data_IF_503063133704
#
_entry.id   IF_503063133704
#
_cell.length_a   1.000
_cell.length_b   1.000
_cell.length_c   1.000
_cell.angle_alpha   90.00
_cell.angle_beta   90.00
_cell.angle_gamma   90.00
#
_symmetry.space_group_name_H-M   'P 1'
#
loop_
_entity.id
_entity.type
_entity.pdbx_description
1 polymer ?
#
# COMPACT_ATOMS: atom_id res chain seq x y z
N UNK A 1 3.22 -2.84 -27.55
CA UNK A 1 3.42 -1.74 -26.35
C UNK A 1 3.99 -2.32 -24.93
N UNK A 2 5.44 -1.29 -24.94
CA UNK A 2 5.67 -2.08 -23.69
C UNK A 2 5.28 -1.64 -22.43
N UNK A 3 4.61 -2.60 -21.34
CA UNK A 3 3.89 -2.25 -20.01
C UNK A 3 4.90 -2.33 -19.25
N UNK A 4 5.55 -0.78 -18.92
CA UNK A 4 6.65 -0.43 -17.90
C UNK A 4 5.95 -0.70 -16.64
N UNK A 5 6.92 -1.28 -15.30
CA UNK A 5 6.24 -1.04 -14.33
C UNK A 5 5.60 0.38 -13.40
N UNK A 6 6.12 1.09 -14.14
CA UNK A 6 5.33 2.89 -13.59
C UNK A 6 3.76 2.38 -14.49
N UNK A 7 3.61 2.01 -15.53
CA UNK A 7 2.53 2.22 -15.89
C UNK A 7 1.24 1.04 -15.56
N UNK A 8 2.08 -0.02 -15.12
CA UNK A 8 1.24 -1.13 -14.67
C UNK A 8 0.89 -1.24 -13.17
N UNK A 9 1.89 -0.21 -12.72
CA UNK A 9 1.53 0.05 -10.90
C UNK A 9 1.49 1.15 -10.80
N UNK A 10 1.50 2.63 -11.85
CA UNK A 10 1.07 3.89 -10.98
C UNK A 10 0.38 4.80 -12.32
N UNK A 11 0.68 4.41 -13.50
CA UNK A 11 0.39 5.84 -14.43
C UNK A 11 -1.00 5.24 -15.33
N UNK A 12 -1.55 3.65 -15.00
CA UNK A 12 -2.69 2.92 -15.26
C UNK A 12 -3.68 4.44 -14.81
N UNK A 13 -4.77 4.99 -15.27
CA UNK A 13 -5.98 5.59 -14.81
C UNK A 13 -6.96 4.70 -13.92
N UNK A 14 -7.10 3.36 -14.17
CA UNK A 14 -8.17 2.47 -13.16
C UNK A 14 -7.28 2.12 -12.31
N UNK A 15 -6.30 2.26 -12.06
CA UNK A 15 -5.65 2.14 -10.88
C UNK A 15 -5.38 3.62 -9.90
N UNK A 16 -5.30 4.59 -10.38
CA UNK A 16 -5.27 5.79 -9.69
C UNK A 16 -6.34 6.20 -9.03
N UNK A 17 -7.64 5.98 -8.96
CA UNK A 17 -8.55 6.08 -8.23
C UNK A 17 -8.69 4.99 -6.96
N UNK A 18 -7.99 3.75 -7.10
CA UNK A 18 -7.28 2.71 -6.20
C UNK A 18 -6.62 3.24 -5.45
N UNK A 19 -5.74 3.88 -5.84
CA UNK A 19 -4.74 4.71 -4.83
C UNK A 19 -4.77 5.47 -4.27
N UNK A 20 -5.89 6.33 -5.16
CA UNK A 20 -6.39 8.06 -4.18
C UNK A 20 -7.21 7.13 -2.91
N UNK A 21 -7.79 6.53 -3.17
CA UNK A 21 -8.91 5.63 -2.05
C UNK A 21 -7.96 5.09 -0.72
N UNK A 22 -6.81 4.71 -1.26
CA UNK A 22 -5.92 3.99 -0.47
C UNK A 22 -4.77 5.26 0.32
N UNK A 23 -4.64 6.12 -0.48
CA UNK A 23 -3.83 7.57 0.25
C UNK A 23 -5.46 8.27 1.33
N UNK A 24 -6.54 8.61 0.54
CA UNK A 24 -7.37 8.76 1.86
C UNK A 24 -7.31 7.87 3.32
N UNK A 25 -7.71 6.79 2.99
CA UNK A 25 -7.87 5.96 4.26
C UNK A 25 -6.22 5.81 4.68
N UNK A 26 -4.93 5.74 4.42
CA UNK A 26 -3.98 6.34 5.60
C UNK A 26 -4.01 7.67 6.35
N UNK A 27 -4.46 8.75 5.31
CA UNK A 27 -4.87 10.02 5.70
C UNK A 27 -6.06 9.87 7.21
N UNK A 28 -6.97 9.01 6.67
CA UNK A 28 -7.93 9.18 7.75
C UNK A 28 -7.63 8.13 9.14
N UNK A 29 -6.51 7.03 9.16
CA UNK A 29 -6.13 6.30 10.05
C UNK A 29 -4.70 7.02 11.03
N UNK A 30 -4.01 7.88 10.36
CA UNK A 30 -2.83 8.50 10.15
C UNK A 30 -2.69 10.19 11.20
N UNK A 31 -3.63 10.79 10.66
CA UNK A 31 -3.74 12.37 9.77
C UNK A 31 -2.70 12.93 9.36
N UNK A 32 -1.74 12.14 8.53
CA UNK A 32 -0.81 12.79 7.76
C UNK A 32 -0.67 12.48 6.44
N UNK A 33 -0.82 14.27 5.81
CA UNK A 33 -0.86 13.52 4.24
C UNK A 33 0.34 13.69 3.99
N UNK A 34 1.02 12.02 3.26
CA UNK A 34 1.84 11.65 2.71
C UNK A 34 2.01 12.38 1.04
N UNK A 35 3.18 12.40 0.85
CA UNK A 35 3.27 12.80 -1.07
C UNK A 35 2.80 11.85 -1.96
N UNK A 36 1.90 12.00 -2.74
CA UNK A 36 1.41 11.06 -3.85
C UNK A 36 2.12 11.35 -4.77
N UNK A 37 3.43 9.99 -4.24
CA UNK A 37 4.17 10.20 -5.56
C UNK A 37 4.95 8.58 -5.99
N UNK A 38 5.29 8.24 -6.93
CA UNK A 38 5.50 6.74 -7.01
C UNK A 38 6.90 6.84 -6.37
N UNK A 39 7.60 7.54 -6.30
CA UNK A 39 8.78 7.15 -4.72
C UNK A 39 8.27 6.72 -3.70
N UNK A 40 7.63 7.13 -3.54
CA UNK A 40 6.74 6.76 -2.18
C UNK A 40 5.78 5.36 -2.14
N UNK A 41 5.33 5.48 -3.11
CA UNK A 41 4.15 4.31 -3.34
C UNK A 41 4.88 2.98 -3.71
N UNK A 42 5.82 3.14 -4.76
CA UNK A 42 6.45 2.04 -5.46
C UNK A 42 7.43 1.42 -4.72
N UNK A 43 8.39 2.53 -3.67
CA UNK A 43 9.77 2.33 -3.32
C UNK A 43 10.15 2.32 -1.59
N UNK A 44 8.61 2.76 -1.60
CA UNK A 44 8.27 3.24 0.29
C UNK A 44 9.47 4.08 0.59
N UNK A 45 10.43 4.94 -0.22
CA UNK A 45 11.08 6.22 0.18
C UNK A 45 10.83 6.94 0.52
N UNK A 46 10.36 7.54 2.08
CA UNK A 46 10.26 8.05 2.49
C UNK A 46 10.50 9.46 1.89
N UNK A 47 9.72 10.08 1.95
CA UNK A 47 10.32 11.93 1.52
C UNK A 47 10.53 12.72 2.58
N UNK A 48 10.26 12.44 3.87
CA UNK A 48 10.37 12.97 5.20
C UNK A 48 11.06 12.13 6.24
N UNK A 49 10.26 12.76 7.41
CA UNK A 49 10.76 12.50 8.96
C UNK A 49 9.20 11.89 9.52
N UNK A 50 8.76 10.36 8.66
CA UNK A 50 7.40 10.09 9.13
C UNK A 50 7.44 9.26 10.69
N UNK A 51 6.85 9.62 11.80
CA UNK A 51 6.95 9.10 12.84
C UNK A 51 7.01 7.57 13.13
N UNK A 52 8.53 6.67 13.40
CA UNK A 52 8.56 5.68 13.30
C UNK A 52 7.17 4.46 13.27
N UNK A 53 6.41 4.13 14.46
CA UNK A 53 5.40 3.88 14.43
C UNK A 53 4.32 3.84 13.26
N UNK A 54 4.44 5.11 12.54
CA UNK A 54 3.43 5.15 11.38
C UNK A 54 3.82 4.74 10.05
N UNK A 55 4.79 4.80 10.57
CA UNK A 55 6.10 4.37 9.23
C UNK A 55 5.81 2.73 8.74
N UNK A 56 5.50 2.30 9.70
CA UNK A 56 5.47 0.86 9.68
C UNK A 56 4.17 0.63 8.97
N UNK A 57 3.03 0.96 9.55
CA UNK A 57 1.52 0.97 9.56
C UNK A 57 1.19 1.86 7.70
N UNK A 58 1.68 2.58 7.64
CA UNK A 58 1.76 3.29 6.35
C UNK A 58 2.75 2.13 5.24
N UNK A 59 3.69 1.81 5.41
CA UNK A 59 4.32 0.53 4.97
C UNK A 59 4.05 -1.02 4.67
N UNK A 60 3.15 -1.25 5.27
CA UNK A 60 2.33 -2.11 5.40
C UNK A 60 0.80 -2.32 4.37
N UNK A 61 0.22 -0.78 4.71
CA UNK A 61 -0.68 -0.71 3.72
C UNK A 61 -0.13 -0.33 1.88
N UNK A 62 0.72 0.77 1.65
CA UNK A 62 1.53 0.45 0.81
C UNK A 62 1.87 -0.81 -0.36
N UNK A 63 2.81 -1.89 0.96
CA UNK A 63 3.25 -2.77 0.11
C UNK A 63 1.78 -3.70 0.18
N UNK A 64 0.94 -3.95 0.61
CA UNK A 64 -0.52 -4.67 0.57
C UNK A 64 -1.55 -4.17 -0.50
N UNK A 65 -1.58 -2.98 -0.79
CA UNK A 65 -1.63 -2.16 -1.89
C UNK A 65 -0.84 -2.70 -3.88
N UNK A 66 0.47 -2.90 -3.45
CA UNK A 66 1.33 -3.03 -4.68
C UNK A 66 0.76 -4.47 -4.73
N UNK A 67 0.85 -5.39 -3.50
CA UNK A 67 1.12 -6.89 -3.78
C UNK A 67 -0.67 -7.58 -4.16
N UNK A 68 -1.77 -6.74 -3.92
CA UNK A 68 -3.15 -6.34 -4.44
C UNK A 68 -3.11 -6.54 -6.05
N UNK A 69 -2.71 -5.14 -6.59
CA UNK A 69 -2.94 -4.72 -7.85
C UNK A 69 -1.68 -5.91 -8.52
N UNK A 70 -0.44 -6.55 -8.08
CA UNK A 70 0.24 -7.38 -8.50
C UNK A 70 -0.84 -8.45 -9.28
N UNK A 71 -1.50 -9.05 -8.00
CA UNK A 71 -2.30 -10.63 -7.69
C UNK A 71 -2.97 -10.26 -8.62
N UNK A 72 -4.06 -8.94 -9.32
CA UNK A 72 -4.76 -8.86 -10.32
C UNK A 72 -3.95 -7.98 -11.47
N UNK A 73 -2.86 -8.42 -11.74
CA UNK A 73 -3.08 -7.27 -12.97
C UNK A 73 -2.61 -8.31 -14.48
N UNK A 74 -3.33 -9.51 -14.16
CA UNK A 74 -3.72 -10.22 -15.48
C UNK A 74 -5.61 -10.15 -15.87
N UNK A 75 -5.78 -9.61 -13.99
CA UNK A 75 -7.23 -9.44 -14.43
C UNK A 75 -8.21 -8.39 -14.80
N UNK A 76 -9.25 -8.12 -15.13
CA UNK A 76 -10.19 -7.20 -15.75
C UNK A 76 -10.62 -5.95 -14.52
N UNK A 77 -10.57 -6.74 -12.87
CA UNK A 77 -10.81 -6.54 -11.51
C UNK A 77 -9.55 -5.49 -10.75
N UNK A 78 -10.13 -4.24 -10.44
CA UNK A 78 -9.46 -3.74 -9.58
C UNK A 78 -9.21 -4.22 -8.05
N UNK A 79 -8.00 -4.05 -7.58
CA UNK A 79 -8.64 -4.23 -6.03
C UNK A 79 -9.30 -3.41 -5.16
N UNK A 80 -9.80 -3.50 -4.07
CA UNK A 80 -10.87 -2.85 -3.49
C UNK A 80 -10.05 -2.61 -1.72
N UNK A 81 -10.64 -1.27 -1.52
CA UNK A 81 -10.04 -1.22 0.29
C UNK A 81 -10.53 -2.55 1.09
N UNK A 82 -11.72 -2.99 0.86
CA UNK A 82 -12.14 -4.10 1.85
C UNK A 82 -10.79 -5.61 1.77
N UNK A 83 -10.63 -5.69 0.83
CA UNK A 83 -9.28 -6.55 -0.13
C UNK A 83 -7.97 -6.23 0.61
N UNK A 84 -7.96 -4.73 0.25
CA UNK A 84 -6.75 -4.36 1.01
C UNK A 84 -6.58 -4.29 2.94
N UNK A 85 -7.93 -3.72 3.45
CA UNK A 85 -7.75 -4.26 4.73
C UNK A 85 -7.71 -5.24 5.70
N UNK A 86 -8.00 -6.06 5.16
CA UNK A 86 -8.27 -7.60 5.11
C UNK A 86 -6.83 -8.19 4.89
N UNK A 87 -6.08 -7.77 3.86
CA UNK A 87 -4.45 -8.19 3.58
C UNK A 87 -3.14 -7.75 4.71
N UNK A 88 -3.80 -6.56 5.18
CA UNK A 88 -3.22 -5.47 5.98
C UNK A 88 -3.29 -6.13 7.21
N UNK A 89 -4.50 -6.37 8.04
CA UNK A 89 -4.94 -7.23 9.04
C UNK A 89 -4.59 -8.37 9.42
N UNK A 90 -3.94 -9.16 8.46
CA UNK A 90 -3.18 -10.62 7.96
C UNK A 90 -1.95 -10.50 8.04
N UNK A 91 -1.37 -9.61 7.91
CA UNK A 91 0.05 -9.24 7.64
C UNK A 91 0.19 -8.34 9.20
N UNK A 92 -0.64 -8.00 9.89
CA UNK A 92 -0.34 -7.41 11.49
C UNK A 92 -0.45 -8.78 12.30
N UNK A 93 -1.15 -9.48 12.06
CA UNK A 93 -1.56 -10.58 12.80
C UNK A 93 0.10 -11.74 12.95
N UNK A 94 0.63 -11.95 11.99
CA UNK A 94 1.53 -12.28 11.42
C UNK A 94 2.73 -11.66 11.74
N UNK A 95 2.72 -10.72 12.28
CA UNK A 95 4.15 -9.81 13.15
C UNK A 95 4.09 -10.13 14.56
N UNK A 96 2.55 -9.78 14.92
CA UNK A 96 2.55 -9.95 15.92
C UNK A 96 2.57 -11.68 16.85
N UNK A 97 2.27 -12.58 15.89
CA UNK A 97 2.27 -14.37 16.18
C UNK A 97 3.93 -14.55 15.54
N UNK A 98 4.77 -13.84 15.59
CA UNK A 98 6.44 -14.21 15.14
C UNK A 98 6.80 -13.50 16.24
N UNK A 99 7.13 -12.06 16.77
CA UNK A 99 7.22 -11.25 17.47
C UNK A 99 7.36 -12.29 18.73
N UNK A 100 5.80 -12.66 19.06
CA UNK A 100 5.69 -13.76 20.52
C UNK A 100 6.29 -15.06 20.63
N UNK A 101 7.17 -15.55 19.03
CA UNK A 101 7.77 -16.66 19.11
C UNK A 101 9.15 -16.42 19.41
N UNK A 102 9.63 -15.27 19.71
CA UNK A 102 11.00 -14.51 19.65
C UNK A 102 11.17 -14.24 21.25
N UNK A 103 10.57 -14.46 22.20
CA UNK A 103 10.44 -14.76 23.91
C UNK A 103 10.71 -16.15 24.36
#
# INVERSE_FOLDING_TARGET
>A
MAGSMLHLFWLCPVLRSFWTDTYNLIYKISGIKIPFTPKLTLLLLDPGEIYLPLKKLIGHILLGAKNLIARKWKSTTIPTLTELTQLVSEHSIFEKFFSSMKQ
#
